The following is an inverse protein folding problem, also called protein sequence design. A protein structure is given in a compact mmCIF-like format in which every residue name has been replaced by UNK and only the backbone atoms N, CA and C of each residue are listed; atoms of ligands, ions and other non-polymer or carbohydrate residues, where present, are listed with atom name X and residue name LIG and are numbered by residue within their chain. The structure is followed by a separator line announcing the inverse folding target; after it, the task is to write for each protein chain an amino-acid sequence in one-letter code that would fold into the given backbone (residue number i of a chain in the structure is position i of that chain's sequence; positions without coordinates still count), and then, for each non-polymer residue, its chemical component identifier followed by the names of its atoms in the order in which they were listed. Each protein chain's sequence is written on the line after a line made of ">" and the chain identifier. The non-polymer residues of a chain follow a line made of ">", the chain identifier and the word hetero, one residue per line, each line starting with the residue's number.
data_IF_198773409297
#
_entry.id   IF_198773409297
#
_cell.length_a   1.000
_cell.length_b   1.000
_cell.length_c   1.000
_cell.angle_alpha   90.00
_cell.angle_beta   90.00
_cell.angle_gamma   90.00
#
_symmetry.space_group_name_H-M   'P 1'
#
loop_
_entity.id
_entity.type
_entity.pdbx_description
1 polymer ?
#
# COMPACT_ATOMS: atom_id res chain seq x y z
N UNK A 1 17.91 3.97 1.70
CA UNK A 1 18.38 2.37 1.48
C UNK A 1 19.83 2.73 1.95
N UNK A 2 20.92 3.31 1.05
CA UNK A 2 22.18 3.04 1.48
C UNK A 2 22.11 4.11 2.79
N UNK A 3 21.86 5.12 3.77
CA UNK A 3 21.95 5.65 4.53
C UNK A 3 21.76 4.67 5.73
N UNK A 4 20.48 3.92 5.56
CA UNK A 4 19.98 3.16 6.65
C UNK A 4 21.17 1.58 6.61
N UNK A 5 21.47 1.46 5.09
CA UNK A 5 22.76 0.55 5.41
C UNK A 5 24.15 0.97 5.92
N UNK A 6 24.63 2.04 5.89
CA UNK A 6 25.93 2.47 6.09
C UNK A 6 25.64 2.74 7.58
N UNK A 7 24.19 3.36 8.16
CA UNK A 7 24.18 3.62 9.82
C UNK A 7 24.01 1.81 10.53
N UNK A 8 23.32 1.14 9.81
CA UNK A 8 23.57 -0.71 10.37
C UNK A 8 24.77 -0.77 10.34
N UNK A 9 25.55 -0.80 9.48
CA UNK A 9 27.29 -0.96 8.88
C UNK A 9 27.44 -0.47 10.39
N UNK A 10 27.60 1.19 10.60
CA UNK A 10 28.24 1.64 11.30
C UNK A 10 28.18 1.52 12.90
N UNK A 11 26.75 0.96 13.43
CA UNK A 11 26.54 0.80 14.80
C UNK A 11 26.75 -1.04 14.61
N UNK A 12 27.17 -2.06 13.77
CA UNK A 12 27.46 -3.09 13.90
C UNK A 12 28.59 -2.92 14.44
N UNK A 13 29.69 -1.89 13.95
CA UNK A 13 31.08 -1.70 14.00
C UNK A 13 31.05 -1.18 15.63
N UNK A 14 30.30 -0.03 15.99
CA UNK A 14 30.77 0.90 17.05
C UNK A 14 29.90 -0.62 18.48
N UNK A 15 29.19 -1.31 17.85
CA UNK A 15 28.89 -2.29 19.34
C UNK A 15 29.56 -3.59 19.37
N UNK A 16 30.40 -3.72 18.96
CA UNK A 16 31.14 -4.92 18.88
C UNK A 16 30.50 -6.27 18.64
N UNK A 17 29.42 -6.51 18.16
CA UNK A 17 28.17 -7.72 17.95
C UNK A 17 29.04 -8.47 16.87
N UNK A 18 29.07 -9.95 17.21
CA UNK A 18 29.11 -11.00 16.57
C UNK A 18 28.63 -10.36 15.19
N UNK A 19 28.71 -11.11 13.77
CA UNK A 19 28.46 -10.55 12.62
C UNK A 19 27.22 -11.77 13.11
N UNK A 20 27.21 -12.93 13.24
CA UNK A 20 26.43 -14.18 13.47
C UNK A 20 25.15 -14.00 14.49
N UNK A 21 24.95 -12.94 15.20
CA UNK A 21 24.04 -12.46 15.51
C UNK A 21 23.55 -11.76 15.33
N UNK A 22 24.18 -10.64 14.48
CA UNK A 22 23.22 -9.74 13.41
C UNK A 22 22.32 -10.48 12.59
N UNK A 23 22.84 -11.13 12.25
CA UNK A 23 22.04 -11.97 11.12
C UNK A 23 20.93 -12.85 11.31
N UNK A 24 21.39 -13.11 12.58
CA UNK A 24 20.26 -14.07 13.78
C UNK A 24 19.20 -13.31 13.83
N UNK A 25 19.15 -11.58 14.16
CA UNK A 25 18.01 -10.83 14.04
C UNK A 25 17.12 -10.79 12.47
N UNK A 26 17.85 -11.05 11.83
CA UNK A 26 17.11 -10.53 10.54
C UNK A 26 15.59 -11.60 10.24
N UNK A 27 15.10 -10.53 10.39
CA UNK A 27 13.56 -11.37 9.54
C UNK A 27 13.54 -11.69 8.37
N UNK A 28 14.60 -13.37 8.04
CA UNK A 28 14.82 -13.73 6.69
C UNK A 28 13.05 -14.00 6.29
N UNK A 29 12.21 -14.22 6.95
CA UNK A 29 10.85 -14.91 6.47
C UNK A 29 10.08 -13.65 5.73
N UNK A 30 10.31 -12.71 6.23
CA UNK A 30 9.99 -11.61 5.78
C UNK A 30 10.68 -11.22 4.51
N UNK A 31 11.87 -11.03 4.52
CA UNK A 31 12.36 -11.24 3.56
C UNK A 31 12.08 -11.69 1.99
N UNK A 32 12.17 -12.82 2.21
CA UNK A 32 11.64 -13.81 1.09
C UNK A 32 10.52 -13.81 0.50
N UNK A 33 9.46 -13.53 1.70
CA UNK A 33 8.18 -12.66 1.38
C UNK A 33 8.11 -11.96 0.09
N UNK A 34 8.67 -10.69 0.92
CA UNK A 34 8.73 -9.62 -0.45
C UNK A 34 9.97 -10.43 -1.77
N UNK A 35 10.34 -11.01 -1.97
CA UNK A 35 11.46 -11.48 -2.81
C UNK A 35 9.82 -12.32 -3.44
N UNK A 36 9.12 -13.14 -3.14
CA UNK A 36 8.89 -13.41 -3.87
C UNK A 36 7.17 -12.61 -4.55
N UNK A 37 6.95 -11.73 -3.60
CA UNK A 37 6.06 -11.04 -4.21
C UNK A 37 6.27 -9.73 -4.97
N UNK A 38 7.70 -9.77 -4.58
CA UNK A 38 7.95 -8.49 -6.59
C UNK A 38 8.36 -9.73 -7.45
N UNK A 39 8.78 -11.02 -7.78
CA UNK A 39 8.28 -11.63 -8.41
C UNK A 39 7.08 -11.75 -9.13
N UNK A 40 5.91 -12.26 -8.45
CA UNK A 40 4.91 -12.11 -8.79
C UNK A 40 4.05 -10.78 -9.16
N UNK A 41 4.34 -9.65 -8.70
CA UNK A 41 4.36 -8.53 -9.52
C UNK A 41 4.84 -7.94 -10.52
N UNK A 42 6.20 -8.42 -10.73
CA UNK A 42 6.64 -8.62 -12.50
C UNK A 42 6.12 -9.66 -13.05
N UNK A 43 5.72 -10.72 -12.82
CA UNK A 43 4.65 -11.46 -13.74
C UNK A 43 3.56 -11.05 -13.92
N UNK A 44 3.05 -10.83 -13.23
CA UNK A 44 1.41 -10.05 -13.66
C UNK A 44 2.09 -8.71 -14.87
N UNK A 45 2.93 -7.64 -14.52
CA UNK A 45 3.33 -6.83 -15.23
C UNK A 45 3.55 -7.33 -16.30
N UNK A 46 4.69 -8.40 -16.76
CA UNK A 46 4.47 -9.15 -18.14
C UNK A 46 3.37 -9.64 -18.48
N UNK A 47 2.35 -10.02 -18.14
CA UNK A 47 1.13 -10.56 -18.45
C UNK A 47 0.27 -9.17 -19.07
N UNK A 48 0.82 -7.80 -18.98
CA UNK A 48 -0.05 -6.84 -19.51
C UNK A 48 -1.33 -7.04 -18.41
N UNK A 49 -1.92 -7.21 -17.13
CA UNK A 49 -2.69 -7.12 -16.32
C UNK A 49 -2.43 -5.22 -15.72
N UNK A 50 -0.99 -4.96 -15.65
CA UNK A 50 -1.03 -3.63 -15.08
C UNK A 50 -1.35 -2.46 -16.04
N UNK A 51 -1.30 -2.56 -17.27
CA UNK A 51 -1.44 -1.84 -18.38
C UNK A 51 -2.87 -1.66 -18.70
N UNK A 52 -3.67 -3.09 -18.49
CA UNK A 52 -5.03 -3.19 -18.73
C UNK A 52 -5.99 -2.43 -17.72
N UNK A 53 -5.22 -2.51 -16.39
CA UNK A 53 -5.94 -1.72 -15.45
C UNK A 53 -5.87 -0.40 -15.41
N UNK A 54 -4.45 0.05 -15.93
CA UNK A 54 -4.55 1.78 -16.42
C UNK A 54 -4.93 1.91 -17.42
N UNK A 55 -5.18 1.10 -18.29
CA UNK A 55 -6.04 1.87 -19.81
C UNK A 55 -7.53 1.86 -19.35
N UNK A 56 -8.03 0.92 -18.47
CA UNK A 56 -9.55 0.96 -17.60
C UNK A 56 -9.63 2.29 -16.84
N UNK A 57 -9.02 2.61 -16.09
CA UNK A 57 -9.07 3.97 -15.14
C UNK A 57 -9.16 4.98 -16.71
N UNK A 58 -8.17 5.01 -17.29
CA UNK A 58 -8.42 6.20 -18.77
C UNK A 58 -9.91 6.00 -18.99
N UNK A 59 -10.44 5.36 -19.30
CA UNK A 59 -11.04 4.82 -20.24
C UNK A 59 -12.67 5.01 -18.85
N UNK A 60 -12.86 4.38 -17.80
CA UNK A 60 -14.11 5.29 -17.03
C UNK A 60 -13.45 6.72 -16.34
N UNK A 61 -12.54 7.06 -16.27
CA UNK A 61 -12.49 8.35 -15.95
C UNK A 61 -12.78 9.42 -17.56
N UNK A 62 -12.89 8.82 -18.63
CA UNK A 62 -13.15 9.73 -19.73
C UNK A 62 -12.73 10.59 -19.43
N UNK A 63 -11.28 10.68 -19.93
CA UNK A 63 -9.90 11.52 -19.36
C UNK A 63 -10.24 12.83 -18.55
N UNK A 64 -11.32 12.81 -17.92
CA UNK A 64 -10.99 14.09 -16.44
C UNK A 64 -10.55 13.34 -15.45
N UNK A 65 -9.54 14.33 -15.06
CA UNK A 65 -8.24 14.05 -14.03
C UNK A 65 -8.79 13.39 -12.73
N UNK A 66 -10.22 14.64 -12.06
CA UNK A 66 -10.87 13.99 -10.95
C UNK A 66 -11.23 12.87 -10.73
N UNK A 67 -11.71 12.07 -11.76
CA UNK A 67 -12.06 10.74 -11.43
C UNK A 67 -11.33 10.02 -11.08
N UNK A 68 -10.41 10.11 -12.42
CA UNK A 68 -9.20 9.21 -12.29
C UNK A 68 -8.47 9.22 -11.40
N UNK A 69 -8.18 10.02 -10.24
CA UNK A 69 -7.92 10.66 -9.04
C UNK A 69 -8.20 9.70 -7.96
N UNK A 70 -9.86 10.24 -7.90
CA UNK A 70 -10.48 9.19 -6.78
C UNK A 70 -10.80 7.78 -7.06
N UNK A 71 -10.70 7.55 -8.33
CA UNK A 71 -10.69 5.92 -8.89
C UNK A 71 -9.00 4.82 -8.26
N UNK A 72 -8.23 5.91 -8.65
CA UNK A 72 -6.77 5.17 -7.78
C UNK A 72 -7.02 4.93 -6.56
N UNK A 73 -7.23 5.94 -5.90
CA UNK A 73 -7.18 6.32 -4.41
C UNK A 73 -8.43 5.11 -4.26
N UNK A 74 -9.56 4.60 -4.37
CA UNK A 74 -10.54 3.55 -3.96
C UNK A 74 -10.04 1.97 -4.31
N UNK A 75 -9.59 1.83 -5.61
CA UNK A 75 -9.00 1.16 -6.17
C UNK A 75 -8.04 0.57 -5.22
N UNK A 76 -6.95 1.70 -5.03
CA UNK A 76 -6.01 0.94 -4.26
C UNK A 76 -6.51 0.69 -2.52
N UNK A 77 -7.16 1.38 -2.43
CA UNK A 77 -7.92 1.12 -0.33
C UNK A 77 -7.78 0.01 -0.77
N UNK A 78 -8.95 -1.11 -1.82
CA UNK A 78 -9.55 -2.11 -2.51
C UNK A 78 -8.76 -3.31 -2.28
N UNK A 79 -7.56 -2.79 -3.02
CA UNK A 79 -6.27 -3.90 -3.04
C UNK A 79 -5.78 -3.98 -1.97
N UNK A 80 -5.30 -2.63 -1.01
CA UNK A 80 -4.42 -3.32 0.17
C UNK A 80 -4.92 -3.79 1.00
N UNK A 81 -6.55 -3.47 1.19
CA UNK A 81 -6.89 -4.61 2.50
C UNK A 81 -7.16 -6.19 2.14
N UNK A 82 -6.52 -6.90 0.96
CA UNK A 82 -6.50 -7.68 0.92
C UNK A 82 -4.59 -8.17 0.90
N UNK A 83 -4.03 -7.55 -0.04
CA UNK A 83 -2.46 -7.53 -0.59
C UNK A 83 -1.45 -6.85 0.52
N UNK A 84 -2.03 -5.74 1.71
CA UNK A 84 -1.04 -5.35 2.70
C UNK A 84 -0.51 -3.34 1.73
N UNK A 85 -0.22 -2.97 2.33
CA UNK A 85 0.26 -1.44 1.76
C UNK A 85 1.50 -1.68 0.76
N UNK A 86 2.67 -2.32 1.37
CA UNK A 86 4.23 -2.86 0.34
C UNK A 86 3.38 -3.24 -1.19
N UNK A 87 2.67 -4.60 -1.11
CA UNK A 87 1.98 -4.91 -2.32
C UNK A 87 1.53 -3.74 -2.61
N UNK A 88 0.67 -3.12 -2.59
CA UNK A 88 0.13 -1.93 -2.71
C UNK A 88 0.50 -0.81 -3.53
N UNK A 89 1.59 -0.53 -2.75
CA UNK A 89 2.17 0.94 -3.42
C UNK A 89 3.63 0.23 -4.32
N UNK A 90 4.08 -1.40 -4.55
CA UNK A 90 4.70 -1.82 -5.64
C UNK A 90 3.98 -1.62 -7.00
N UNK A 91 2.57 -2.20 -6.76
CA UNK A 91 1.96 -2.69 -8.00
C UNK A 91 1.33 -1.51 -8.08
N UNK A 92 0.88 -0.06 -7.77
CA UNK A 92 -0.07 0.82 -7.76
C UNK A 92 1.06 2.02 -8.16
N UNK A 93 2.27 1.64 -8.19
CA UNK A 93 3.27 2.84 -8.69
C UNK A 93 3.73 2.60 -10.25
N UNK A 94 3.39 1.20 -10.69
CA UNK A 94 3.27 1.27 -12.09
C UNK A 94 1.74 0.96 -12.74
N UNK A 95 0.96 1.46 -12.45
CA UNK A 95 -0.28 1.91 -12.64
C UNK A 95 -0.46 3.30 -12.85
N UNK A 96 -0.41 4.11 -12.05
CA UNK A 96 0.28 5.32 -11.70
C UNK A 96 0.85 5.64 -12.98
N UNK A 97 2.33 5.15 -13.13
CA UNK A 97 2.94 5.81 -14.84
C UNK A 97 2.60 5.21 -15.79
N UNK A 98 1.77 4.12 -15.90
CA UNK A 98 0.91 3.76 -16.85
C UNK A 98 -0.45 5.04 -17.34
N UNK A 99 -1.11 5.43 -16.34
CA UNK A 99 -2.19 6.29 -16.05
C UNK A 99 -1.40 7.51 -16.76
N UNK A 100 -0.35 8.45 -16.09
CA UNK A 100 -0.14 10.14 -16.55
C UNK A 100 0.23 9.98 -17.88
N UNK A 101 0.69 9.43 -18.66
CA UNK A 101 0.78 9.95 -19.97
C UNK A 101 -0.58 10.38 -20.58
N UNK A 102 -1.78 9.47 -20.30
CA UNK A 102 -2.75 10.10 -20.58
C UNK A 102 -3.73 11.54 -19.79
N UNK A 103 -3.07 11.88 -19.26
CA UNK A 103 -3.08 13.15 -18.28
C UNK A 103 -1.82 14.55 -19.10
N UNK A 104 -1.55 14.16 -19.65
CA UNK A 104 -0.19 15.37 -20.11
C UNK A 104 -0.65 16.92 -20.20
N UNK A 105 -1.77 17.03 -20.27
CA UNK A 105 -1.89 18.60 -19.99
C UNK A 105 -2.42 19.15 -18.43
N UNK A 106 -2.23 18.31 -17.60
CA UNK A 106 -2.22 18.33 -16.40
C UNK A 106 -1.15 19.16 -15.65
N UNK A 107 -1.17 20.09 -15.36
CA UNK A 107 0.16 20.66 -14.13
C UNK A 107 0.44 19.93 -13.19
N UNK A 108 -0.54 19.30 -12.53
CA UNK A 108 0.25 18.24 -10.95
C UNK A 108 -0.32 17.08 -10.92
N UNK A 109 0.18 16.09 -11.73
CA UNK A 109 0.00 14.52 -11.84
C UNK A 109 0.75 14.23 -10.52
N UNK A 110 1.16 14.87 -9.78
CA UNK A 110 1.82 14.36 -8.48
C UNK A 110 0.84 13.72 -7.38
N UNK A 111 -0.61 14.32 -7.73
CA UNK A 111 -2.06 14.66 -6.88
C UNK A 111 -2.80 12.54 -6.84
N UNK A 112 -1.35 11.85 -8.06
CA UNK A 112 -2.06 10.38 -8.21
C UNK A 112 -1.57 9.75 -7.16
N UNK A 113 -0.10 10.36 -6.47
CA UNK A 113 0.43 9.86 -5.41
C UNK A 113 0.22 10.02 -4.35
N UNK A 114 -0.65 10.99 -4.00
CA UNK A 114 -1.77 10.84 -2.94
C UNK A 114 -2.98 10.71 -2.84
N UNK A 115 -3.57 10.18 -3.86
CA UNK A 115 -4.54 9.53 -3.98
C UNK A 115 -3.98 7.60 -3.52
N UNK A 116 -2.75 7.54 -3.81
CA UNK A 116 -2.41 6.03 -3.42
C UNK A 116 -1.94 6.27 -1.98
N UNK A 117 -1.24 7.41 -1.57
CA UNK A 117 -0.67 7.09 -0.41
C UNK A 117 -2.31 6.94 0.35
N UNK A 118 -3.10 8.16 0.36
CA UNK A 118 -4.76 7.74 1.00
C UNK A 118 -4.95 6.44 0.98
N UNK A 119 -5.16 5.62 -0.14
CA UNK A 119 -5.73 4.50 -0.33
C UNK A 119 -5.18 3.78 0.07
N UNK A 120 -3.76 3.66 -0.07
CA UNK A 120 -3.05 2.53 0.67
C UNK A 120 -3.31 2.66 2.38
N UNK A 121 -3.01 3.89 2.55
CA UNK A 121 -3.10 4.34 4.62
C UNK A 121 -4.96 3.80 4.99
N UNK A 122 -5.39 4.10 3.97
CA UNK A 122 -7.17 4.04 4.75
C UNK A 122 -7.51 2.45 4.67
N UNK A 123 -7.13 2.17 3.13
CA UNK A 123 -7.43 0.87 2.76
C UNK A 123 -6.88 -0.42 3.95
N UNK A 124 -5.59 -0.26 4.30
CA UNK A 124 -4.84 -0.93 5.40
C UNK A 124 -5.77 -1.32 6.43
N UNK A 125 -6.85 -0.38 6.83
CA UNK A 125 -7.60 -0.59 8.19
C UNK A 125 -9.20 -2.08 7.88
N UNK A 126 -9.28 -2.21 6.60
CA UNK A 126 -10.72 -2.99 6.41
C UNK A 126 -10.47 -3.83 6.92
N UNK A 127 -8.92 -4.71 6.58
CA UNK A 127 -9.33 -6.40 7.12
C UNK A 127 -8.13 -6.28 8.28
N UNK A 128 -8.41 -7.44 8.87
CA UNK A 128 -6.74 -7.76 9.67
C UNK A 128 -5.32 -7.91 9.24
N UNK A 129 -5.31 -8.36 8.16
CA UNK A 129 -4.16 -8.42 7.19
C UNK A 129 -4.11 -7.76 6.26
N UNK A 130 -4.65 -6.45 5.77
CA UNK A 130 -4.32 -5.07 5.53
C UNK A 130 -3.31 -4.17 5.95
N UNK A 131 -2.89 -4.67 6.94
CA UNK A 131 -1.52 -3.89 7.61
C UNK A 131 -0.92 -4.96 8.91
N UNK A 132 0.22 -4.67 9.03
CA UNK A 132 0.95 -5.50 9.84
C UNK A 132 0.72 -5.09 11.03
N UNK A 133 0.38 -3.57 11.35
CA UNK A 133 -0.49 -3.33 12.68
C UNK A 133 -1.07 -3.79 12.97
N UNK A 134 -2.08 -4.18 12.66
CA UNK A 134 -3.45 -4.99 12.75
C UNK A 134 -3.79 -5.89 13.38
N UNK A 135 -2.50 -7.38 12.92
CA UNK A 135 -2.05 -8.56 12.70
C UNK A 135 -1.56 -8.38 14.58
N UNK A 136 -0.47 -7.80 14.50
CA UNK A 136 0.05 -7.73 15.98
C UNK A 136 -0.88 -6.71 17.09
N UNK A 137 -1.46 -6.13 16.78
CA UNK A 137 -2.42 -5.34 17.61
C UNK A 137 -3.99 -6.45 17.67
N UNK A 138 -4.36 -7.30 16.79
CA UNK A 138 -5.15 -8.61 17.31
C UNK A 138 -4.44 -9.82 18.21
N UNK A 139 -3.31 -10.15 17.49
CA UNK A 139 -2.04 -10.78 18.71
C UNK A 139 -2.54 -10.91 19.80
N UNK A 140 -1.95 -9.02 20.31
CA UNK A 140 -1.96 -9.01 21.43
C UNK A 140 -3.05 -8.80 22.00
N UNK A 141 -4.27 -8.38 22.00
CA UNK A 141 -5.52 -8.49 22.38
C UNK A 141 -6.18 -10.19 22.77
N UNK A 142 -5.48 -11.01 21.87
CA UNK A 142 -5.70 -12.36 22.06
C UNK A 142 -5.15 -12.98 23.21
N UNK A 143 -3.82 -12.62 23.13
CA UNK A 143 -3.16 -12.97 24.78
C UNK A 143 -3.49 -12.26 25.80
N UNK A 144 -4.33 -10.88 25.73
CA UNK A 144 -4.53 -10.04 26.82
C UNK A 144 -6.36 -11.51 27.18
N UNK A 145 -6.25 -12.03 26.77
CA UNK A 145 -7.65 -12.93 26.69
C UNK A 145 -8.99 -12.24 25.93
N UNK A 146 -8.77 -11.35 25.22
CA UNK A 146 -9.87 -10.80 24.01
C UNK A 146 -9.79 -11.45 22.48
N UNK A 147 -10.52 -12.52 22.03
CA UNK A 147 -10.23 -12.76 21.15
C UNK A 147 -11.26 -11.90 20.03
N UNK A 148 -10.46 -11.21 19.14
CA UNK A 148 -11.33 -10.46 18.03
C UNK A 148 -11.58 -11.35 16.95
N UNK A 149 -12.59 -11.70 16.27
CA UNK A 149 -12.59 -12.55 15.11
C UNK A 149 -12.85 -11.27 13.90
N UNK A 150 -12.21 -12.13 12.56
CA UNK A 150 -12.37 -11.62 11.41
C UNK A 150 -13.39 -10.73 10.63
N UNK A 151 -14.80 -11.66 11.09
CA UNK A 151 -15.59 -10.73 10.35
C UNK A 151 -15.92 -9.79 11.20
N UNK A 152 -16.17 -9.72 12.22
CA UNK A 152 -16.35 -8.35 13.74
C UNK A 152 -15.32 -7.61 12.92
N UNK A 153 -13.84 -7.91 12.96
CA UNK A 153 -13.26 -6.75 12.62
C UNK A 153 -13.67 -6.13 11.36
N UNK A 154 -13.66 -7.15 10.01
CA UNK A 154 -13.84 -6.19 8.70
C UNK A 154 -15.28 -5.79 8.84
N UNK A 155 -16.34 -5.74 9.44
CA UNK A 155 -17.79 -5.13 9.83
C UNK A 155 -17.36 -3.91 10.09
N UNK A 156 -16.76 -3.67 11.44
CA UNK A 156 -16.09 -2.44 11.80
C UNK A 156 -15.24 -1.49 11.32
N UNK A 157 -14.13 -2.03 10.81
CA UNK A 157 -13.01 -1.78 10.02
C UNK A 157 -13.49 -1.18 8.54
N UNK A 158 -14.45 -1.89 7.69
CA UNK A 158 -14.55 -1.54 6.76
C UNK A 158 -15.45 -0.33 6.66
N UNK A 159 -17.00 -0.19 7.57
CA UNK A 159 -17.39 0.96 7.77
C UNK A 159 -16.41 1.98 8.18
N UNK A 160 -15.59 2.27 8.76
CA UNK A 160 -14.39 3.59 9.22
C UNK A 160 -13.96 3.65 8.27
N UNK A 161 -13.47 2.56 7.36
CA UNK A 161 -12.55 3.04 6.16
C UNK A 161 -13.32 3.47 5.06
N UNK A 162 -14.73 3.46 4.84
CA UNK A 162 -15.61 4.18 3.87
C UNK A 162 -15.35 5.04 4.33
N UNK A 163 -15.93 5.95 5.49
CA UNK A 163 -16.25 7.24 6.43
C UNK A 163 -14.64 7.81 5.86
N UNK A 164 -13.68 7.18 6.15
CA UNK A 164 -12.41 7.93 6.12
C UNK A 164 -12.00 8.35 4.47
N UNK A 165 -12.20 7.07 3.70
CA UNK A 165 -12.15 6.90 2.01
C UNK A 165 -13.00 8.53 1.56
N UNK A 166 -14.65 8.49 2.18
CA UNK A 166 -15.28 9.78 1.50
C UNK A 166 -14.68 11.14 1.96
N UNK A 167 -14.29 10.77 3.31
CA UNK A 167 -13.86 12.37 3.45
C UNK A 167 -12.23 12.71 3.17
N UNK A 168 -11.47 11.19 2.79
CA UNK A 168 -10.36 11.85 2.32
C UNK A 168 -10.59 12.35 0.56
N UNK A 169 -11.63 12.04 -0.03
CA UNK A 169 -12.05 12.03 -1.21
C UNK A 169 -12.56 13.53 -1.41
N UNK A 170 -13.12 13.94 -0.06
CA UNK A 170 -13.99 15.62 -0.35
C UNK A 170 -12.62 16.26 -0.30
N UNK A 171 -11.31 16.12 1.07
CA UNK A 171 -10.75 16.39 1.23
C UNK A 171 -9.72 17.04 -0.23
N UNK A 172 -9.09 15.46 -0.81
CA UNK A 172 -8.94 15.25 -2.23
C UNK A 172 -9.57 16.11 -3.30
N UNK A 173 -11.03 16.64 -3.39
CA UNK A 173 -11.58 17.29 -4.12
C UNK A 173 -11.66 19.04 -4.26
N UNK A 174 -11.33 19.14 -2.80
CA UNK A 174 -11.13 20.83 -2.82
C UNK A 174 -9.92 21.25 -2.09
N UNK A 175 -8.73 20.40 -2.13
CA UNK A 175 -7.54 20.61 -1.58
C UNK A 175 -6.40 20.72 -3.60
N UNK A 176 -6.97 19.61 -4.26
CA UNK A 176 -5.91 19.74 -5.55
C UNK A 176 -6.38 18.82 -6.63
N UNK A 177 -8.23 19.13 -6.43
CA UNK A 177 -9.04 19.13 -7.98
C UNK A 177 -9.76 19.92 -8.47
#
# INVERSE_FOLDING_TARGET
>A
SVISLSGGIFLAFLTEREPKKIFGGVEWDTLFFFIGLFIMIKGIENLGVIKFIGDKIIEISTGNFKVATISIMWLSSMFTSIFGNVANAATFSKIIKTVIPGFQNVANTKVFWWALSFGSCLGGSITMIGSATNVVAVSASAKAGCKIDFIKFFKFGAKIAILNLIAASVYMYLRYL
#
